data_IF_239712835306
#
_entry.id   IF_239712835306
#
_cell.length_a   1.000
_cell.length_b   1.000
_cell.length_c   1.000
_cell.angle_alpha   90.00
_cell.angle_beta   90.00
_cell.angle_gamma   90.00
#
_symmetry.space_group_name_H-M   'P 1'
#
loop_
_entity.id
_entity.type
_entity.pdbx_description
1 polymer ?
#
# COMPACT_ATOMS: atom_id res chain seq x y z
N UNK A 1 -9.44 -15.25 -0.14
CA UNK A 1 -8.47 -13.89 0.19
C UNK A 1 -7.04 -14.29 0.85
N UNK A 2 -6.13 -14.11 0.34
CA UNK A 2 -4.47 -14.44 1.28
C UNK A 2 -4.76 -13.77 2.62
N UNK A 3 -5.07 -12.70 2.83
CA UNK A 3 -4.87 -11.59 3.74
C UNK A 3 -5.70 -12.44 5.03
N UNK A 4 -7.18 -12.73 4.20
CA UNK A 4 -7.99 -12.70 5.58
C UNK A 4 -7.45 -14.22 6.04
N UNK A 5 -7.21 -15.30 5.59
CA UNK A 5 -7.00 -16.63 6.25
C UNK A 5 -5.06 -16.13 7.23
N UNK A 6 -4.35 -15.52 6.51
CA UNK A 6 -3.31 -15.14 7.46
C UNK A 6 -3.89 -14.45 8.68
N UNK A 7 -5.37 -13.05 8.65
CA UNK A 7 -5.51 -13.05 9.88
C UNK A 7 -5.89 -13.97 11.06
N UNK A 8 -6.91 -14.93 9.97
CA UNK A 8 -7.50 -16.06 10.76
C UNK A 8 -6.13 -17.15 11.50
N UNK A 9 -4.74 -17.07 11.60
CA UNK A 9 -3.67 -17.84 11.65
C UNK A 9 -3.40 -18.99 10.96
N UNK A 10 -3.94 -18.89 9.78
CA UNK A 10 -4.51 -20.08 8.56
C UNK A 10 -2.96 -20.66 8.21
N UNK A 11 -2.17 -19.51 8.39
CA UNK A 11 -0.34 -19.90 7.76
C UNK A 11 0.14 -17.91 7.91
N UNK A 12 1.13 -17.96 6.83
CA UNK A 12 1.66 -16.56 6.72
C UNK A 12 1.55 -16.41 4.91
N UNK A 13 1.67 -15.10 4.76
CA UNK A 13 1.38 -14.43 3.37
C UNK A 13 2.02 -13.49 3.54
N UNK A 14 2.74 -13.39 2.77
CA UNK A 14 2.99 -12.07 1.51
C UNK A 14 2.40 -11.14 1.13
N UNK A 15 1.72 -9.97 1.94
CA UNK A 15 1.06 -8.79 1.55
C UNK A 15 1.36 -7.68 0.97
N UNK A 16 0.81 -6.63 0.78
CA UNK A 16 1.15 -5.05 0.35
C UNK A 16 1.47 -4.88 1.66
N UNK A 17 2.19 -4.16 1.81
CA UNK A 17 2.36 -2.79 2.92
C UNK A 17 0.94 -2.19 3.38
N UNK A 18 0.52 -1.54 2.63
CA UNK A 18 -1.05 -1.07 2.54
C UNK A 18 -2.24 -1.43 3.10
N UNK A 19 -2.34 -3.04 2.49
CA UNK A 19 -3.23 -3.27 3.13
C UNK A 19 -3.05 -4.30 4.33
N UNK A 20 -1.96 -4.55 4.86
CA UNK A 20 -1.11 -5.09 6.70
C UNK A 20 -1.33 -4.09 7.20
N UNK A 21 -1.31 -3.03 7.09
CA UNK A 21 -1.39 -1.89 8.27
C UNK A 21 -2.18 -2.14 8.97
N UNK A 22 -3.27 -2.34 8.92
CA UNK A 22 -4.60 -1.95 9.16
C UNK A 22 -4.53 -3.02 10.45
N UNK A 23 -4.28 -4.48 9.41
CA UNK A 23 -4.31 -5.77 10.69
C UNK A 23 -3.61 -5.94 11.71
N UNK A 24 -1.65 -5.30 11.28
CA UNK A 24 -1.00 -5.27 12.28
C UNK A 24 -0.97 -4.15 13.36
N UNK A 25 -1.89 -2.97 13.07
CA UNK A 25 -2.23 -1.83 13.95
C UNK A 25 -3.20 -2.74 15.25
N UNK A 26 -3.90 -3.55 14.31
CA UNK A 26 -5.30 -4.21 15.14
C UNK A 26 -4.67 -5.49 16.15
N UNK A 27 -3.26 -6.12 16.18
CA UNK A 27 -2.49 -7.09 16.34
C UNK A 27 -3.17 -8.46 15.56
N UNK A 28 -3.91 -8.38 14.54
CA UNK A 28 -4.59 -9.53 13.97
C UNK A 28 -2.75 -10.25 12.90
N UNK A 29 -2.08 -9.43 12.89
CA UNK A 29 -1.02 -9.89 12.00
C UNK A 29 0.34 -9.61 12.51
N UNK A 30 1.15 -10.19 12.53
CA UNK A 30 2.86 -9.75 12.75
C UNK A 30 3.73 -9.81 11.74
N UNK A 31 4.74 -9.10 11.85
CA UNK A 31 6.10 -8.93 10.30
C UNK A 31 7.21 -9.94 11.18
N UNK A 32 6.92 -11.02 10.35
CA UNK A 32 7.89 -12.48 10.66
C UNK A 32 9.34 -11.67 10.15
N UNK A 33 9.66 -10.92 9.39
CA UNK A 33 11.24 -10.44 9.02
C UNK A 33 10.97 -8.95 8.71
N UNK A 34 11.80 -7.88 9.14
CA UNK A 34 11.73 -6.52 8.67
C UNK A 34 12.06 -6.28 6.81
N UNK A 35 12.56 -7.61 6.00
CA UNK A 35 13.18 -7.28 4.86
C UNK A 35 11.28 -7.28 4.06
N UNK A 36 11.73 -6.05 3.24
CA UNK A 36 10.86 -5.65 2.37
C UNK A 36 11.36 -6.29 0.45
N UNK A 37 9.84 -6.28 0.14
CA UNK A 37 10.09 -6.93 -1.33
C UNK A 37 9.65 -5.77 -2.21
N UNK A 38 10.58 -5.87 -2.94
CA UNK A 38 9.98 -4.56 -3.97
C UNK A 38 8.28 -4.49 -4.24
N UNK A 39 7.55 -3.67 -3.82
CA UNK A 39 5.98 -4.05 -4.45
C UNK A 39 5.78 -3.66 -5.92
N UNK A 40 4.37 -4.18 -6.72
CA UNK A 40 4.02 -3.98 -7.91
C UNK A 40 3.93 -2.44 -7.66
N UNK A 41 4.14 -1.95 -9.48
CA UNK A 41 4.23 0.00 -9.71
C UNK A 41 2.50 -0.48 -9.92
N UNK A 42 2.04 0.41 -8.89
CA UNK A 42 0.98 0.47 -9.41
C UNK A 42 1.14 1.93 -10.07
N UNK A 43 -0.33 1.42 -11.14
CA UNK A 43 -0.81 3.27 -12.48
C UNK A 43 -2.27 3.06 -11.99
N UNK A 44 -2.67 4.45 -11.90
CA UNK A 44 -3.89 4.63 -12.50
C UNK A 44 -3.87 4.90 -13.64
N UNK A 45 -5.18 4.23 -14.53
CA UNK A 45 -5.52 4.58 -15.67
C UNK A 45 -6.73 5.72 -15.51
N UNK A 46 -6.55 6.99 -16.25
CA UNK A 46 -7.42 7.73 -16.67
C UNK A 46 -8.21 7.52 -18.25
N UNK A 47 -9.15 7.39 -18.23
CA UNK A 47 -10.19 7.94 -19.83
C UNK A 47 -9.58 8.79 -20.57
N UNK A 48 -9.06 8.48 -21.76
CA UNK A 48 -8.70 10.09 -22.32
C UNK A 48 -8.88 10.93 -22.63
N UNK A 49 -10.27 10.93 -23.16
CA UNK A 49 -11.36 12.40 -22.87
C UNK A 49 -11.51 13.09 -21.40
N UNK A 50 -11.03 12.07 -20.68
CA UNK A 50 -11.07 12.43 -18.87
C UNK A 50 -9.65 13.17 -18.60
N UNK A 51 -8.68 13.28 -19.17
CA UNK A 51 -7.34 14.04 -18.90
C UNK A 51 -7.58 15.40 -18.68
N UNK A 52 -8.00 15.92 -19.09
CA UNK A 52 -8.01 17.68 -19.33
C UNK A 52 -9.55 18.06 -18.37
N UNK A 53 -10.53 17.05 -17.99
CA UNK A 53 -11.68 17.02 -16.95
C UNK A 53 -10.91 17.65 -15.85
N UNK A 54 -11.36 18.96 -15.39
CA UNK A 54 -10.50 19.38 -13.80
C UNK A 54 -10.81 17.97 -12.60
N UNK A 55 -12.04 17.32 -12.72
CA UNK A 55 -12.45 16.45 -11.60
C UNK A 55 -11.95 15.26 -11.56
N UNK A 56 -11.72 14.82 -13.14
CA UNK A 56 -10.73 13.78 -13.41
C UNK A 56 -9.26 14.12 -12.39
N UNK A 57 -9.09 15.47 -13.07
CA UNK A 57 -7.56 15.71 -12.40
C UNK A 57 -7.15 16.11 -10.83
N UNK A 58 -8.69 16.45 -10.27
CA UNK A 58 -8.60 16.63 -8.64
C UNK A 58 -8.84 15.01 -7.89
N UNK A 59 -9.52 14.23 -9.02
CA UNK A 59 -9.70 13.05 -8.36
C UNK A 59 -8.47 11.92 -8.25
N UNK A 60 -7.05 12.47 -9.75
CA UNK A 60 -6.39 11.72 -9.47
C UNK A 60 -5.19 12.29 -8.38
N UNK A 61 -4.86 13.53 -7.83
CA UNK A 61 -4.44 14.54 -6.84
C UNK A 61 -4.53 13.75 -5.97
N UNK A 62 -5.85 13.01 -4.93
CA UNK A 62 -5.92 12.75 -3.98
C UNK A 62 -5.44 11.39 -3.22
N UNK A 63 -5.60 10.57 -4.23
CA UNK A 63 -4.91 9.19 -4.28
C UNK A 63 -3.07 9.55 -3.71
N UNK A 64 -2.63 10.57 -4.86
CA UNK A 64 -1.14 10.29 -4.46
C UNK A 64 -0.56 11.51 -3.61
N UNK A 65 -1.49 12.40 -3.62
CA UNK A 65 -1.20 12.84 -1.58
C UNK A 65 -1.23 11.46 -0.90
N UNK A 66 -2.33 11.18 -0.53
CA UNK A 66 -2.62 9.95 0.41
C UNK A 66 -1.62 8.75 0.54
N UNK A 67 -1.10 8.32 -0.53
CA UNK A 67 -0.39 7.36 -0.54
C UNK A 67 1.33 7.60 -0.54
N UNK A 68 1.24 8.80 -1.27
CA UNK A 68 2.74 9.70 -1.57
C UNK A 68 3.18 9.84 0.51
N UNK A 69 2.58 10.22 1.32
CA UNK A 69 2.31 10.07 2.59
C UNK A 69 2.43 9.01 3.09
N UNK A 70 2.01 8.05 3.03
CA UNK A 70 2.41 6.51 3.41
C UNK A 70 4.25 5.92 2.73
N UNK A 71 4.43 6.35 1.87
CA UNK A 71 5.51 6.10 1.46
C UNK A 71 7.37 6.14 2.44
N UNK A 72 6.93 7.15 2.97
CA UNK A 72 7.66 8.13 4.36
C UNK A 72 8.59 6.75 5.01
N UNK A 73 8.63 6.04 4.38
CA UNK A 73 9.86 5.15 5.69
C UNK A 73 11.11 5.15 5.34
N UNK A 74 11.56 6.47 4.74
CA UNK A 74 13.04 5.92 4.71
C UNK A 74 13.54 5.80 6.15
N UNK A 75 14.14 4.73 6.41
CA UNK A 75 15.31 5.04 7.25
C UNK A 75 16.19 5.13 7.00
N UNK A 76 17.25 5.92 7.55
CA UNK A 76 18.82 6.57 7.41
C UNK A 76 19.26 5.80 7.77
N UNK A 77 20.56 4.45 6.02
CA UNK A 77 21.40 3.95 7.05
C UNK A 77 22.44 4.87 7.16
N UNK A 78 22.82 5.05 8.36
CA UNK A 78 24.25 5.51 8.69
C UNK A 78 24.91 4.39 8.96
N UNK A 79 26.63 4.24 7.95
CA UNK A 79 27.81 3.72 8.53
C UNK A 79 27.74 3.17 10.12
#
# INVERSE_FOLDING_TARGET
MLLAAACEGLGVALVSQLLAQRAVAQGFLQALSAQRVRGPAWACLVHRDSQDDPLARGCMQWPREQLGRSAVGTTPVSP
#
